data_IF_492181799337
#
_entry.id   IF_492181799337
#
_cell.length_a   1.000
_cell.length_b   1.000
_cell.length_c   1.000
_cell.angle_alpha   90.00
_cell.angle_beta   90.00
_cell.angle_gamma   90.00
#
_symmetry.space_group_name_H-M   'P 1'
#
loop_
_entity.id
_entity.type
_entity.pdbx_description
1 polymer ?
#
# COMPACT_ATOMS: atom_id res chain seq x y z
N UNK A 1 13.29 7.19 20.07
CA UNK A 1 12.50 6.23 18.96
C UNK A 1 11.75 7.27 18.05
N UNK A 2 11.60 7.38 17.09
CA UNK A 2 10.30 7.85 16.28
C UNK A 2 8.72 7.21 16.13
N UNK A 3 8.33 8.14 16.02
CA UNK A 3 6.91 7.83 15.79
C UNK A 3 6.37 7.89 14.00
N UNK A 4 6.02 6.40 14.14
CA UNK A 4 5.09 7.04 12.21
C UNK A 4 3.96 6.49 12.52
N UNK A 5 2.93 7.24 12.39
CA UNK A 5 1.45 7.21 12.68
C UNK A 5 0.77 6.91 11.33
N UNK A 6 -0.12 5.96 11.12
CA UNK A 6 -0.83 6.14 9.70
C UNK A 6 -2.41 6.38 10.43
N UNK A 7 -3.04 7.63 9.29
CA UNK A 7 -4.01 7.53 9.74
C UNK A 7 -5.22 6.78 9.47
N UNK A 8 -4.92 6.29 8.29
CA UNK A 8 -5.83 5.12 7.72
C UNK A 8 -5.36 4.01 7.51
N UNK A 9 -5.81 2.84 8.64
CA UNK A 9 -5.01 1.60 8.11
C UNK A 9 -6.60 0.64 8.51
N UNK A 10 -6.93 0.09 7.11
CA UNK A 10 -8.17 0.11 6.50
C UNK A 10 -9.52 -0.19 7.37
N UNK A 11 -9.68 0.42 8.54
CA UNK A 11 -10.79 0.74 9.48
C UNK A 11 -11.51 1.87 9.26
N UNK A 12 -12.54 1.04 8.31
CA UNK A 12 -13.66 1.85 7.88
C UNK A 12 -15.25 2.31 8.85
N UNK A 13 -15.43 2.91 9.44
CA UNK A 13 -16.35 2.90 10.22
C UNK A 13 -18.02 2.32 9.89
N UNK A 14 -18.51 1.42 10.90
CA UNK A 14 -19.79 0.76 10.17
C UNK A 14 -20.55 1.58 9.73
N UNK A 15 -20.88 2.50 10.18
CA UNK A 15 -21.96 3.87 9.49
C UNK A 15 -21.66 4.34 8.17
N UNK A 16 -20.22 4.52 8.11
CA UNK A 16 -19.21 5.23 6.63
C UNK A 16 -19.56 4.15 5.79
N UNK A 17 -19.59 3.11 5.99
CA UNK A 17 -19.83 1.76 5.38
C UNK A 17 -20.44 1.48 4.23
N UNK A 18 -22.10 1.81 5.44
CA UNK A 18 -23.93 1.87 5.27
C UNK A 18 -24.33 2.16 4.21
N UNK A 19 -23.40 3.64 4.03
CA UNK A 19 -23.79 4.90 2.87
C UNK A 19 -23.05 4.38 1.66
N UNK A 20 -22.20 3.93 1.33
CA UNK A 20 -20.92 3.41 0.56
C UNK A 20 -20.10 3.96 0.60
N UNK A 21 -19.39 3.99 1.86
CA UNK A 21 -18.18 4.76 1.98
C UNK A 21 -17.30 5.26 1.22
N UNK A 22 -15.61 5.34 0.60
CA UNK A 22 -15.61 5.73 -0.31
C UNK A 22 -15.37 5.89 -1.34
N UNK A 23 -16.88 5.01 -1.90
CA UNK A 23 -17.45 5.42 -3.27
C UNK A 23 -17.94 7.12 -2.90
N UNK A 24 -17.99 7.57 -2.03
CA UNK A 24 -18.78 9.12 -1.98
C UNK A 24 -17.72 9.95 -1.14
N UNK A 25 -17.66 11.13 -2.46
CA UNK A 25 -17.19 12.35 -1.72
C UNK A 25 -17.23 12.80 -0.25
N UNK A 26 -18.18 12.51 0.32
CA UNK A 26 -18.61 12.33 2.06
C UNK A 26 -17.62 11.67 2.78
N UNK A 27 -17.16 10.63 2.34
CA UNK A 27 -16.40 10.42 2.96
C UNK A 27 -14.85 11.04 3.52
N UNK A 28 -14.42 11.95 2.30
CA UNK A 28 -13.36 12.67 2.42
C UNK A 28 -13.75 13.72 3.57
N UNK A 29 -14.84 14.38 4.54
CA UNK A 29 -15.19 14.91 5.10
C UNK A 29 -14.88 14.38 6.17
N UNK A 30 -15.72 13.06 6.28
CA UNK A 30 -14.91 13.07 7.70
C UNK A 30 -13.73 12.67 7.97
N UNK A 31 -13.11 11.97 6.82
CA UNK A 31 -11.96 11.75 7.37
C UNK A 31 -11.11 12.83 7.69
N UNK A 32 -11.19 14.13 6.78
CA UNK A 32 -10.63 15.35 7.20
C UNK A 32 -11.46 15.47 8.74
N UNK A 33 -12.18 15.63 9.26
CA UNK A 33 -12.55 16.01 10.86
C UNK A 33 -12.00 15.02 11.59
N UNK A 34 -11.82 13.47 11.77
CA UNK A 34 -11.14 12.99 12.39
C UNK A 34 -9.51 13.27 12.32
N UNK A 35 -8.98 13.89 10.72
CA UNK A 35 -7.83 13.56 10.57
C UNK A 35 -7.46 14.86 11.35
N UNK A 36 -8.20 16.27 11.28
CA UNK A 36 -7.85 17.52 12.45
C UNK A 36 -7.84 16.99 13.74
N UNK A 37 -8.88 16.19 14.36
CA UNK A 37 -8.77 15.55 15.78
C UNK A 37 -7.36 15.18 15.81
N UNK A 38 -7.16 14.17 15.52
CA UNK A 38 -5.71 13.38 15.40
C UNK A 38 -4.68 14.17 15.35
N UNK A 39 -4.36 15.26 14.41
CA UNK A 39 -2.86 15.81 14.06
C UNK A 39 -3.05 16.41 14.98
N UNK A 40 -4.22 17.70 15.38
CA UNK A 40 -4.47 18.63 16.78
C UNK A 40 -3.97 18.16 17.95
N UNK A 41 -4.07 16.95 18.26
CA UNK A 41 -3.89 16.19 19.65
C UNK A 41 -2.52 15.74 19.99
N UNK A 42 -2.03 15.07 18.57
CA UNK A 42 -0.90 14.42 18.94
C UNK A 42 1.01 14.56 17.94
N UNK A 43 0.02 16.13 16.78
CA UNK A 43 1.47 16.30 16.22
C UNK A 43 2.83 16.24 16.30
N UNK A 44 2.81 16.93 17.62
CA UNK A 44 3.82 16.99 18.62
C UNK A 44 5.14 16.02 18.38
N UNK A 45 3.83 14.49 18.78
CA UNK A 45 5.00 13.05 18.99
C UNK A 45 5.12 12.25 17.61
N UNK A 46 4.38 12.81 16.62
CA UNK A 46 4.84 12.63 15.32
C UNK A 46 5.95 12.57 14.21
N UNK A 47 6.78 11.82 14.01
CA UNK A 47 8.22 11.61 13.41
C UNK A 47 7.57 11.84 11.87
N UNK A 48 6.78 11.20 11.52
CA UNK A 48 6.46 10.98 10.08
C UNK A 48 5.00 10.59 9.98
N UNK A 49 4.09 11.45 9.05
CA UNK A 49 2.72 10.76 8.90
C UNK A 49 2.69 9.94 7.71
N UNK A 50 1.46 8.37 7.47
CA UNK A 50 1.12 8.21 6.71
C UNK A 50 -0.54 8.13 7.25
N UNK A 51 -1.06 8.86 5.59
CA UNK A 51 -2.36 9.23 5.39
C UNK A 51 -3.13 8.11 5.15
N UNK A 52 -2.15 7.10 4.48
CA UNK A 52 -3.39 5.36 3.45
C UNK A 52 -2.15 5.11 3.67
N UNK A 53 -2.93 3.54 4.47
CA UNK A 53 -2.07 2.48 4.20
C UNK A 53 -2.71 1.41 2.95
N UNK A 54 -2.03 1.24 2.24
CA UNK A 54 -2.48 0.30 0.81
C UNK A 54 -3.86 0.53 0.36
N UNK A 55 -4.06 1.45 0.04
CA UNK A 55 -5.58 1.97 -0.16
C UNK A 55 -5.95 1.34 -1.28
N UNK A 56 -5.54 0.77 -2.60
CA UNK A 56 -5.46 0.10 -3.92
C UNK A 56 -6.05 -1.49 -3.18
N UNK A 57 -5.52 -2.04 -2.08
CA UNK A 57 -5.49 -3.25 -1.57
C UNK A 57 -6.84 -3.19 -0.85
N UNK A 58 -7.50 -2.06 0.07
CA UNK A 58 -8.25 -1.88 0.70
C UNK A 58 -9.82 -1.88 -0.46
N UNK A 59 -9.68 -0.64 -1.81
CA UNK A 59 -10.51 -0.97 -2.54
C UNK A 59 -10.86 -1.74 -3.59
N UNK A 60 -9.97 -2.61 -3.55
CA UNK A 60 -10.29 -3.71 -4.29
C UNK A 60 -10.69 -4.85 -3.86
N UNK A 61 -10.36 -5.38 -2.42
CA UNK A 61 -11.00 -6.55 -1.62
C UNK A 61 -12.19 -6.00 -1.16
N UNK A 62 -12.33 -4.19 -0.40
CA UNK A 62 -13.59 -4.42 0.21
C UNK A 62 -14.75 -3.85 -1.14
N UNK A 63 -14.39 -3.01 -2.45
CA UNK A 63 -15.21 -2.75 -3.35
C UNK A 63 -15.44 -3.58 -4.39
N UNK A 64 -14.31 -3.93 -4.79
CA UNK A 64 -14.54 -4.87 -6.07
C UNK A 64 -14.72 -6.52 -5.62
N UNK A 65 -14.01 -7.34 -4.40
CA UNK A 65 -13.70 -8.45 -4.49
C UNK A 65 -15.21 -8.80 -3.02
N UNK A 66 -15.34 -7.91 -2.08
CA UNK A 66 -16.31 -8.28 -1.25
C UNK A 66 -15.80 -8.78 -0.02
N UNK A 67 -14.52 -8.90 -0.65
CA UNK A 67 -14.12 -9.94 0.95
C UNK A 67 -13.88 -9.81 2.01
N UNK A 68 -13.75 -8.02 2.55
CA UNK A 68 -13.43 -7.45 3.37
C UNK A 68 -14.60 -6.52 3.63
N UNK A 69 -14.45 -6.14 5.32
CA UNK A 69 -16.32 -5.48 5.44
C UNK A 69 -16.33 -4.30 5.23
N UNK A 70 -17.18 -4.02 5.29
CA UNK A 70 -18.13 -3.10 4.32
C UNK A 70 -17.97 -3.39 3.07
N UNK A 71 -17.83 -4.15 2.49
CA UNK A 71 -18.07 -4.78 1.09
C UNK A 71 -19.20 -5.68 0.78
N UNK A 72 -20.31 -5.27 0.08
CA UNK A 72 -21.22 -6.18 -0.32
C UNK A 72 -21.81 -5.51 -1.96
N UNK A 73 -20.85 -5.84 -3.31
CA UNK A 73 -20.93 -5.46 -4.31
C UNK A 73 -21.48 -5.85 -5.18
N UNK A 74 -22.80 -5.67 -6.00
CA UNK A 74 -23.48 -6.23 -6.81
C UNK A 74 -22.43 -6.83 -7.98
N UNK A 75 -23.69 -7.16 -8.98
CA UNK A 75 -23.03 -8.11 -10.20
C UNK A 75 -22.57 -7.24 -10.69
N UNK A 76 -23.07 -5.76 -10.99
CA UNK A 76 -22.24 -4.60 -12.04
C UNK A 76 -21.20 -3.97 -11.78
N UNK A 77 -21.69 -3.54 -10.05
CA UNK A 77 -20.49 -2.99 -9.27
C UNK A 77 -18.96 -4.30 -9.59
N UNK A 78 -19.29 -5.46 -9.44
CA UNK A 78 -17.95 -6.40 -9.95
C UNK A 78 -17.67 -6.48 -11.41
N UNK A 79 -18.34 -6.50 -12.33
CA UNK A 79 -18.28 -6.85 -13.81
C UNK A 79 -17.73 -5.55 -14.36
N UNK A 80 -17.67 -4.03 -13.37
CA UNK A 80 -17.61 -2.99 -14.10
C UNK A 80 -16.28 -2.24 -13.20
N UNK A 81 -16.10 -2.88 -11.77
CA UNK A 81 -14.58 -1.99 -11.14
C UNK A 81 -13.43 -1.86 -11.64
N UNK A 82 -13.01 -2.84 -12.69
CA UNK A 82 -12.23 -2.18 -13.44
C UNK A 82 -12.02 -0.80 -14.72
N UNK A 83 -13.04 -0.75 -14.94
CA UNK A 83 -13.14 0.29 -15.71
C UNK A 83 -13.05 1.98 -15.44
N UNK A 84 -12.76 2.37 -16.03
CA UNK A 84 -12.17 3.82 -16.28
C UNK A 84 -13.31 4.86 -15.04
N UNK A 85 -14.41 4.52 -15.27
CA UNK A 85 -16.01 4.58 -14.46
C UNK A 85 -16.09 3.82 -12.97
N UNK A 86 -15.69 3.00 -13.10
CA UNK A 86 -15.81 1.55 -12.10
C UNK A 86 -15.54 2.27 -10.64
N UNK A 87 -16.07 0.86 -9.74
CA UNK A 87 -15.97 1.38 -8.53
C UNK A 87 -14.31 1.76 -7.76
N UNK A 88 -13.99 0.84 -8.15
CA UNK A 88 -12.33 1.24 -8.28
C UNK A 88 -11.84 2.40 -8.47
N UNK A 89 -11.84 3.03 -9.61
CA UNK A 89 -11.22 4.25 -9.59
C UNK A 89 -11.82 5.68 -9.36
N UNK A 90 -13.31 5.21 -8.75
CA UNK A 90 -13.90 6.69 -8.32
C UNK A 90 -13.39 6.43 -6.63
N UNK A 91 -13.53 4.95 -6.20
CA UNK A 91 -12.84 5.38 -4.37
C UNK A 91 -11.28 5.69 -4.48
N UNK A 92 -10.86 5.09 -5.61
CA UNK A 92 -9.22 5.54 -5.81
C UNK A 92 -9.27 7.12 -6.06
N UNK A 93 -9.99 7.40 -6.97
CA UNK A 93 -10.07 9.20 -6.90
C UNK A 93 -10.60 9.72 -5.28
N UNK A 94 -11.22 9.94 -4.54
CA UNK A 94 -11.68 10.00 -3.54
C UNK A 94 -10.43 9.78 -2.30
N UNK A 95 -9.86 9.04 -2.20
CA UNK A 95 -8.66 8.77 -1.47
C UNK A 95 -7.76 9.26 -1.91
N UNK A 96 -7.51 10.09 -3.07
CA UNK A 96 -6.40 10.84 -3.81
C UNK A 96 -6.44 12.11 -2.96
N UNK A 97 -8.16 12.93 -3.22
CA UNK A 97 -8.24 13.82 -2.56
C UNK A 97 -8.13 13.98 -1.40
N UNK A 98 -8.55 13.01 -0.47
CA UNK A 98 -8.48 13.29 0.74
C UNK A 98 -7.29 13.45 1.43
N UNK A 99 -6.16 12.36 0.44
CA UNK A 99 -4.52 12.19 0.61
C UNK A 99 -4.02 13.81 0.62
N UNK A 100 -4.51 14.69 -0.83
CA UNK A 100 -3.99 16.07 -0.14
C UNK A 100 -4.33 16.77 0.75
N UNK A 101 -5.70 16.79 0.80
CA UNK A 101 -6.34 17.74 1.61
C UNK A 101 -5.82 17.20 3.27
N UNK A 102 -5.83 16.08 3.39
CA UNK A 102 -4.38 15.81 5.00
C UNK A 102 -3.09 16.49 5.30
N UNK A 103 -2.35 15.84 3.57
CA UNK A 103 -1.22 16.53 3.42
C UNK A 103 -1.10 18.00 3.47
N UNK A 104 -1.89 18.64 3.11
CA UNK A 104 -1.87 20.22 2.73
C UNK A 104 -2.22 20.83 5.11
N UNK A 105 -3.10 20.28 5.24
CA UNK A 105 -3.29 20.10 6.26
C UNK A 105 -2.19 20.06 7.62
N UNK A 106 -1.83 18.95 7.23
CA UNK A 106 -0.64 18.32 8.70
C UNK A 106 0.28 19.59 8.53
N UNK A 107 0.75 20.10 7.29
CA UNK A 107 1.52 20.87 6.74
C UNK A 107 1.43 22.85 7.14
N UNK A 108 0.37 22.88 7.14
CA UNK A 108 -0.36 24.08 7.64
C UNK A 108 -0.07 24.08 9.09
N UNK A 109 -0.49 23.36 9.66
CA UNK A 109 -0.66 22.78 11.52
C UNK A 109 0.38 21.87 12.30
N UNK A 110 1.41 21.90 11.58
CA UNK A 110 2.90 21.22 12.46
C UNK A 110 3.81 22.00 12.11
N UNK A 111 3.76 22.90 12.53
CA UNK A 111 4.70 24.11 12.47
C UNK A 111 6.20 24.07 13.32
N UNK A 112 6.16 23.08 13.89
CA UNK A 112 7.47 23.39 15.21
C UNK A 112 8.44 22.34 14.40
N UNK A 113 7.64 21.20 14.01
CA UNK A 113 8.92 19.69 13.54
C UNK A 113 8.69 19.29 11.93
N UNK A 114 7.37 20.01 11.34
CA UNK A 114 7.29 19.84 10.33
C UNK A 114 7.70 18.34 9.49
N UNK A 115 6.77 17.82 10.31
CA UNK A 115 7.24 15.93 10.06
C UNK A 115 6.82 15.79 8.54
N UNK A 116 7.50 15.02 7.77
CA UNK A 116 7.29 14.15 6.23
C UNK A 116 5.80 13.42 6.19
N UNK A 117 5.31 13.97 5.11
CA UNK A 117 3.81 13.69 5.05
C UNK A 117 4.05 12.26 3.65
N UNK A 118 3.52 11.01 3.69
CA UNK A 118 3.56 9.76 2.72
C UNK A 118 2.54 8.94 2.77
N UNK A 119 2.51 7.99 1.87
CA UNK A 119 1.30 6.87 1.72
C UNK A 119 2.67 5.67 2.33
N UNK A 120 1.33 4.85 2.87
CA UNK A 120 2.47 3.16 2.67
C UNK A 120 1.70 1.90 1.65
N UNK A 121 2.53 2.37 0.45
CA UNK A 121 2.18 1.57 -1.02
C UNK A 121 2.20 0.20 -0.92
N UNK A 122 1.39 -0.80 -1.19
CA UNK A 122 1.71 -2.31 -1.31
C UNK A 122 1.95 -2.22 -3.12
N UNK A 123 3.34 -3.31 -2.84
CA UNK A 123 3.48 -3.47 -4.37
C UNK A 123 4.24 -5.26 -4.33
N UNK A 124 3.60 -6.10 -4.59
CA UNK A 124 3.82 -7.06 -5.16
C UNK A 124 4.87 -7.79 -6.29
N UNK A 125 5.49 -8.60 -6.43
CA UNK A 125 5.98 -8.69 -7.95
C UNK A 125 5.08 -9.97 -8.23
N UNK A 126 4.60 -9.43 -9.50
CA UNK A 126 4.05 -10.59 -10.19
C UNK A 126 4.24 -10.98 -11.12
N UNK A 127 4.33 -12.30 -11.21
CA UNK A 127 4.49 -13.09 -12.32
C UNK A 127 3.22 -13.67 -13.18
N UNK A 128 3.44 -13.70 -14.70
CA UNK A 128 2.44 -15.07 -15.18
C UNK A 128 2.78 -16.51 -14.91
N UNK A 129 2.09 -16.94 -15.17
CA UNK A 129 2.34 -18.57 -14.64
C UNK A 129 2.89 -19.24 -16.21
N UNK A 130 2.20 -18.64 -17.14
CA UNK A 130 2.07 -19.23 -18.56
C UNK A 130 1.99 -18.20 -19.38
N UNK A 131 1.92 -17.64 -21.13
CA UNK A 131 2.52 -17.09 -21.80
C UNK A 131 1.00 -16.51 -22.43
N UNK A 132 0.21 -16.73 -21.84
CA UNK A 132 -1.32 -16.64 -21.85
C UNK A 132 -2.16 -15.17 -20.52
N UNK A 133 -0.68 -15.60 -19.31
CA UNK A 133 -1.30 -14.97 -18.32
C UNK A 133 -0.48 -13.78 -18.17
N UNK A 134 0.55 -13.49 -19.53
CA UNK A 134 0.74 -12.21 -19.64
C UNK A 134 -0.03 -10.90 -19.59
N UNK A 135 -0.87 -10.95 -20.39
CA UNK A 135 -2.08 -9.67 -20.51
C UNK A 135 -2.88 -9.55 -18.94
N UNK A 136 -3.47 -10.77 -18.55
CA UNK A 136 -3.71 -10.67 -17.26
C UNK A 136 -2.52 -9.77 -15.93
N UNK A 137 -0.88 -9.61 -16.14
CA UNK A 137 -0.21 -9.52 -14.84
C UNK A 137 0.18 -8.16 -15.45
N UNK A 138 0.10 -7.46 -16.83
CA UNK A 138 0.56 -6.39 -17.26
C UNK A 138 -0.95 -5.27 -17.24
N UNK A 139 -2.23 -5.55 -17.30
CA UNK A 139 -3.35 -5.43 -16.51
C UNK A 139 -3.41 -4.96 -15.47
N UNK A 140 -3.19 -5.76 -14.52
CA UNK A 140 -3.50 -5.85 -13.20
C UNK A 140 -2.16 -5.00 -12.57
N UNK A 141 -0.95 -5.03 -13.18
CA UNK A 141 0.09 -3.86 -12.69
C UNK A 141 -0.13 -2.48 -12.89
N UNK A 142 -0.79 -2.14 -14.66
CA UNK A 142 -1.03 -1.01 -15.05
C UNK A 142 -2.04 -0.49 -14.19
N UNK A 143 -3.39 -0.81 -12.60
CA UNK A 143 -4.02 -0.49 -12.17
C UNK A 143 -3.24 -0.40 -10.79
N UNK A 144 -2.24 -1.21 -10.19
CA UNK A 144 -1.90 -1.01 -8.48
C UNK A 144 -0.33 -0.86 -8.60
N UNK A 145 -0.11 -0.44 -9.45
CA UNK A 145 1.74 -0.58 -9.13
C UNK A 145 1.61 1.12 -8.84
N UNK A 146 1.22 1.70 -9.61
CA UNK A 146 1.37 3.57 -10.04
C UNK A 146 0.24 4.29 -10.54
N UNK A 147 -1.08 4.05 -10.46
CA UNK A 147 -1.45 4.93 -11.11
C UNK A 147 -1.91 5.90 -9.41
N UNK A 148 -2.31 5.40 -8.29
CA UNK A 148 -2.23 5.62 -7.21
C UNK A 148 -0.91 6.51 -6.47
N UNK A 149 0.11 6.63 -6.83
CA UNK A 149 1.08 7.17 -6.43
C UNK A 149 1.31 8.49 -7.32
N UNK A 150 1.16 8.03 -8.82
CA UNK A 150 1.30 9.34 -9.74
C UNK A 150 -0.22 10.46 -9.56
N UNK A 151 -1.39 10.10 -8.74
CA UNK A 151 -2.70 10.93 -8.65
C UNK A 151 -1.91 12.11 -7.51
N UNK A 152 -0.89 12.09 -6.52
CA UNK A 152 -0.54 12.47 -5.45
C UNK A 152 0.96 12.86 -5.36
N UNK A 153 1.58 12.38 -6.28
CA UNK A 153 3.07 12.77 -6.19
C UNK A 153 3.57 14.45 -6.25
N UNK A 154 2.91 15.37 -6.40
CA UNK A 154 2.92 16.85 -5.77
C UNK A 154 2.40 16.69 -4.45
N UNK A 155 2.54 15.97 -3.33
CA UNK A 155 1.47 15.95 -2.26
C UNK A 155 2.23 15.04 -1.51
N UNK A 156 3.68 14.61 -1.61
CA UNK A 156 4.60 13.64 -1.03
C UNK A 156 5.44 13.83 -0.60
N UNK A 157 5.97 13.70 1.26
CA UNK A 157 7.58 14.03 1.05
C UNK A 157 8.20 12.60 1.44
N UNK A 158 7.92 11.76 1.06
CA UNK A 158 7.87 10.52 0.88
C UNK A 158 7.76 9.37 -0.08
N UNK A 159 7.63 7.97 -0.47
CA UNK A 159 7.19 6.97 -0.38
C UNK A 159 7.33 6.02 -0.04
N UNK A 160 6.24 5.45 0.72
CA UNK A 160 6.16 4.17 1.52
C UNK A 160 6.26 3.10 0.58
N UNK A 161 6.67 1.89 0.95
CA UNK A 161 6.54 0.68 0.02
C UNK A 161 6.35 -0.35 1.23
N UNK A 162 5.05 -1.16 1.17
CA UNK A 162 4.63 -2.39 2.23
C UNK A 162 5.14 -3.41 0.51
N UNK A 163 5.75 -4.55 0.49
CA UNK A 163 6.59 -5.53 -0.24
C UNK A 163 6.48 -6.87 0.60
N UNK A 164 5.66 -7.98 0.36
CA UNK A 164 5.74 -8.83 1.29
C UNK A 164 6.20 -10.30 0.12
N UNK A 165 6.42 -9.66 -1.13
CA UNK A 165 6.96 -11.60 -1.80
C UNK A 165 6.19 -10.97 -3.28
N UNK A 166 6.19 -12.55 -3.82
CA UNK A 166 5.72 -12.27 -5.02
C UNK A 166 4.52 -12.86 -5.25
N UNK A 167 3.62 -13.08 -6.57
CA UNK A 167 2.02 -13.80 -6.58
C UNK A 167 2.54 -14.16 -8.26
N UNK A 168 1.78 -15.18 -8.46
CA UNK A 168 1.90 -15.73 -9.68
C UNK A 168 0.54 -16.01 -10.01
N UNK A 169 -0.12 -15.06 -11.17
CA UNK A 169 -1.12 -15.38 -12.45
C UNK A 169 -1.56 -15.94 -12.89
N UNK A 170 -2.40 -16.94 -12.81
CA UNK A 170 -3.46 -17.84 -13.72
C UNK A 170 -4.48 -17.83 -13.83
N UNK A 171 -4.75 -17.48 -15.27
CA UNK A 171 -6.43 -17.11 -15.78
C UNK A 171 -7.03 -16.05 -15.15
N UNK A 172 -8.09 -15.90 -14.22
CA UNK A 172 -8.46 -14.90 -13.47
C UNK A 172 -8.17 -14.64 -11.59
N UNK A 173 -7.36 -15.49 -12.06
CA UNK A 173 -6.79 -15.54 -10.08
C UNK A 173 -5.42 -15.80 -10.17
N UNK A 174 -4.59 -16.25 -8.38
CA UNK A 174 -3.52 -16.36 -7.94
C UNK A 174 -3.12 -17.93 -8.19
N UNK A 175 -2.24 -18.25 -8.21
CA UNK A 175 -1.74 -19.65 -8.28
C UNK A 175 -0.64 -20.45 -7.57
N UNK A 176 -0.53 -21.29 -6.87
CA UNK A 176 0.43 -21.62 -5.93
C UNK A 176 1.25 -22.60 -7.13
N UNK A 177 2.61 -22.38 -7.16
CA UNK A 177 3.60 -22.77 -7.88
C UNK A 177 4.46 -23.80 -7.07
N UNK A 178 4.48 -25.24 -7.33
CA UNK A 178 5.50 -25.84 -6.26
C UNK A 178 6.77 -26.18 -6.48
N UNK A 179 7.42 -25.10 -6.94
CA UNK A 179 8.92 -24.41 -6.73
C UNK A 179 9.18 -23.53 -6.21
N UNK A 180 7.90 -23.00 -5.55
CA UNK A 180 8.55 -21.65 -5.00
C UNK A 180 8.33 -22.12 -3.71
N UNK A 181 9.07 -21.52 -2.71
CA UNK A 181 8.90 -20.86 -1.64
C UNK A 181 7.35 -20.26 -1.13
N UNK A 182 6.92 -20.27 0.00
CA UNK A 182 5.95 -19.70 0.34
C UNK A 182 5.54 -19.65 1.46
N UNK A 183 5.24 -17.93 2.18
CA UNK A 183 4.51 -17.52 3.74
C UNK A 183 3.10 -18.92 3.68
N UNK A 184 2.87 -18.65 4.83
CA UNK A 184 1.54 -19.45 5.82
C UNK A 184 0.50 -18.84 4.79
N UNK A 185 0.51 -17.50 4.98
CA UNK A 185 -0.56 -16.63 4.00
C UNK A 185 -0.36 -16.63 2.13
N UNK A 186 0.64 -17.65 1.54
CA UNK A 186 0.67 -18.32 0.77
C UNK A 186 1.08 -16.94 -0.54
N UNK A 187 1.75 -16.24 0.31
CA UNK A 187 2.88 -15.32 -0.44
C UNK A 187 4.00 -15.85 -0.85
N UNK A 188 4.88 -15.95 -2.09
CA UNK A 188 5.95 -16.32 -2.33
C UNK A 188 6.97 -16.00 -1.91
N UNK A 189 8.07 -16.09 -1.23
CA UNK A 189 9.31 -15.03 -0.66
C UNK A 189 10.08 -15.24 -1.89
N UNK A 190 10.36 -14.12 -2.05
CA UNK A 190 11.19 -13.42 -3.37
C UNK A 190 11.63 -11.77 -3.27
N UNK A 191 13.16 -12.12 -2.41
CA UNK A 191 13.55 -10.95 -1.94
C UNK A 191 14.73 -9.87 -3.42
N UNK A 192 14.63 -10.64 -4.26
CA UNK A 192 14.41 -10.48 -5.60
C UNK A 192 13.52 -9.23 -6.09
N UNK A 193 12.39 -10.01 -5.98
CA UNK A 193 11.09 -8.84 -6.61
C UNK A 193 11.13 -7.20 -5.91
N UNK A 194 11.70 -7.37 -4.46
CA UNK A 194 11.98 -6.63 -3.77
C UNK A 194 13.12 -5.58 -4.50
N UNK A 195 13.75 -5.57 -4.35
CA UNK A 195 15.01 -5.33 -5.28
C UNK A 195 14.84 -4.07 -6.61
N UNK A 196 14.36 -5.13 -7.54
CA UNK A 196 13.58 -4.76 -8.66
C UNK A 196 12.39 -3.73 -8.85
N UNK A 197 11.21 -3.88 -7.41
CA UNK A 197 10.45 -2.86 -7.39
C UNK A 197 10.93 -1.76 -6.85
N UNK A 198 12.18 -1.53 -5.97
CA UNK A 198 13.04 -0.02 -5.40
C UNK A 198 13.61 -0.12 -7.00
N UNK A 199 13.78 -0.59 -7.84
CA UNK A 199 14.60 0.09 -8.54
C UNK A 199 14.09 0.57 -10.72
N UNK A 200 12.54 0.14 -10.05
CA UNK A 200 11.28 0.43 -10.71
C UNK A 200 10.89 1.89 -10.26
N UNK A 201 10.44 1.65 -9.41
CA UNK A 201 10.50 3.24 -8.22
C UNK A 201 10.81 4.17 -8.29
N UNK A 202 12.38 3.60 -8.12
CA UNK A 202 13.54 4.83 -8.03
C UNK A 202 13.65 5.52 -9.87
N UNK A 203 13.35 4.81 -10.70
CA UNK A 203 13.69 4.91 -12.34
C UNK A 203 12.21 6.16 -12.61
N UNK A 204 11.27 5.90 -11.87
CA UNK A 204 9.80 6.25 -12.22
C UNK A 204 10.13 7.65 -11.78
N UNK A 205 10.23 7.51 -10.33
CA UNK A 205 9.94 8.76 -9.35
C UNK A 205 11.54 9.53 -8.77
N UNK A 206 12.70 9.61 -9.39
CA UNK A 206 13.29 10.04 -9.05
C UNK A 206 13.36 11.59 -9.31
N UNK A 207 12.45 12.15 -9.96
CA UNK A 207 12.55 13.39 -10.47
C UNK A 207 12.35 14.23 -9.46
N UNK A 208 11.31 13.86 -8.24
CA UNK A 208 10.54 14.23 -7.46
C UNK A 208 11.06 14.08 -6.34
N UNK A 209 12.62 13.88 -5.94
CA UNK A 209 14.00 13.60 -5.11
C UNK A 209 13.42 13.71 -3.91
N UNK A 210 12.47 12.85 -4.11
CA UNK A 210 11.89 12.63 -1.97
C UNK A 210 12.30 10.81 -1.82
N UNK A 211 12.31 10.81 -0.50
CA UNK A 211 12.97 9.57 0.01
C UNK A 211 11.96 8.45 -0.25
N UNK A 212 12.61 7.15 -0.11
CA UNK A 212 11.62 6.47 -0.12
C UNK A 212 11.09 5.40 1.07
N UNK A 213 10.67 4.85 1.70
CA UNK A 213 10.64 4.14 2.91
C UNK A 213 10.12 2.91 2.76
N UNK A 214 11.03 1.89 3.04
CA UNK A 214 9.92 0.31 3.05
C UNK A 214 9.63 0.24 4.32
N UNK A 215 8.13 0.85 4.69
CA UNK A 215 6.65 0.96 5.29
C UNK A 215 6.55 -0.45 6.31
N UNK A 216 6.21 -1.55 5.55
CA UNK A 216 6.18 -2.83 5.74
C UNK A 216 6.75 -3.69 4.83
N UNK A 217 7.61 -4.79 5.75
CA UNK A 217 8.43 -6.07 5.14
C UNK A 217 8.36 -7.00 6.21
N UNK A 218 7.76 -8.17 6.10
CA UNK A 218 7.30 -9.33 7.13
C UNK A 218 7.14 -10.81 6.22
N UNK A 219 6.60 -11.94 7.05
CA UNK A 219 6.73 -13.51 6.62
C UNK A 219 5.71 -14.01 7.68
N UNK A 220 4.21 -14.53 7.62
CA UNK A 220 3.54 -15.28 7.90
C UNK A 220 4.44 -16.40 8.35
N UNK A 221 4.53 -17.14 9.14
CA UNK A 221 5.62 -17.75 9.71
C UNK A 221 5.37 -18.50 10.82
N UNK A 222 4.25 -18.91 11.59
CA UNK A 222 4.04 -19.44 12.91
C UNK A 222 5.24 -19.80 13.31
N UNK A 223 6.00 -21.52 12.48
CA UNK A 223 7.19 -21.83 13.13
C UNK A 223 8.57 -21.03 13.30
N UNK A 224 8.31 -19.70 13.11
CA UNK A 224 9.70 -18.74 13.18
C UNK A 224 11.14 -19.60 12.27
N UNK A 225 10.69 -20.40 10.81
CA UNK A 225 11.78 -20.89 10.61
C UNK A 225 12.50 -20.27 9.19
N UNK A 226 10.87 -20.06 8.66
CA UNK A 226 11.33 -18.86 7.29
C UNK A 226 12.09 -17.49 7.57
N UNK A 227 11.35 -17.00 8.81
CA UNK A 227 11.02 -15.00 9.22
C UNK A 227 12.76 -14.82 9.11
N UNK A 228 13.53 -15.12 9.68
CA UNK A 228 15.12 -15.05 9.75
C UNK A 228 15.72 -14.91 8.74
N UNK A 229 15.79 -16.22 7.89
CA UNK A 229 16.32 -15.93 6.48
C UNK A 229 15.36 -14.94 5.39
N UNK A 230 14.26 -14.95 5.81
CA UNK A 230 13.29 -13.86 4.63
C UNK A 230 13.67 -12.86 5.18
N UNK A 231 13.98 -12.00 6.25
CA UNK A 231 14.18 -10.89 6.70
C UNK A 231 15.92 -10.55 6.42
N UNK A 232 16.41 -11.15 6.45
CA UNK A 232 18.14 -11.39 6.03
C UNK A 232 17.93 -10.81 4.28
N UNK A 233 17.47 -11.53 3.84
CA UNK A 233 17.50 -11.88 2.21
C UNK A 233 16.95 -10.78 1.57
N UNK A 234 15.70 -9.77 2.47
CA UNK A 234 15.01 -8.70 1.62
C UNK A 234 15.77 -7.48 2.29
N UNK A 235 16.48 -7.48 3.14
CA UNK A 235 17.35 -6.56 3.86
C UNK A 235 18.80 -6.26 3.23
N UNK A 236 19.29 -7.47 2.54
CA UNK A 236 20.50 -7.60 1.42
C UNK A 236 19.70 -6.77 0.23
N UNK A 237 18.18 -6.98 -0.02
CA UNK A 237 17.90 -6.88 -1.80
C UNK A 237 17.78 -5.11 -1.35
N UNK A 238 16.95 -4.39 -0.28
CA UNK A 238 17.07 -3.22 0.08
C UNK A 238 18.68 -2.11 -0.11
N UNK A 239 19.72 -2.92 0.72
CA UNK A 239 21.00 -2.64 0.90
C UNK A 239 21.58 -2.55 -0.36
N UNK A 240 21.67 -3.72 -1.67
CA UNK A 240 21.72 -3.73 -2.46
C UNK A 240 21.07 -2.27 -3.86
N UNK A 241 20.42 -2.28 -3.61
CA UNK A 241 19.27 -1.24 -4.32
C UNK A 241 19.63 0.08 -3.26
N UNK A 242 20.02 0.44 -2.39
CA UNK A 242 21.26 1.59 -2.18
C UNK A 242 22.26 2.02 -2.56
N UNK A 243 22.97 1.00 -2.88
CA UNK A 243 24.17 0.97 -3.08
C UNK A 243 24.17 1.74 -5.02
N UNK A 244 23.46 0.93 -5.73
CA UNK A 244 23.06 1.12 -7.10
C UNK A 244 22.22 2.88 -7.54
N UNK A 245 21.44 3.03 -6.73
CA UNK A 245 20.26 3.97 -7.08
C UNK A 245 20.36 5.31 -6.28
N UNK A 246 20.02 5.24 -4.87
CA UNK A 246 20.60 6.34 -4.16
C UNK A 246 20.48 6.24 -2.77
N UNK A 247 21.17 6.39 -1.37
CA UNK A 247 21.12 6.92 -0.02
C UNK A 247 19.73 6.67 0.63
N UNK A 248 18.75 7.49 -0.67
CA UNK A 248 17.44 7.71 -0.35
C UNK A 248 16.30 6.52 0.02
N UNK A 249 16.60 5.42 0.29
CA UNK A 249 15.99 4.40 0.81
C UNK A 249 16.14 3.99 2.12
N UNK A 250 15.02 4.05 2.99
CA UNK A 250 15.42 3.96 4.58
C UNK A 250 14.63 2.61 4.78
N UNK A 251 14.64 1.74 6.15
CA UNK A 251 14.02 0.51 6.13
C UNK A 251 13.70 0.45 7.58
N UNK A 252 12.38 0.12 7.59
CA UNK A 252 11.15 -0.29 8.79
C UNK A 252 10.79 -1.54 8.75
N UNK A 253 10.75 -1.98 9.87
CA UNK A 253 10.71 -3.48 10.64
C UNK A 253 8.84 -3.76 10.84
N UNK A 254 8.26 -4.19 9.93
CA UNK A 254 6.70 -4.67 10.89
C UNK A 254 6.74 -5.94 11.12
N UNK A 255 6.17 -6.12 12.35
CA UNK A 255 6.00 -7.20 13.36
C UNK A 255 4.75 -7.68 13.01
N UNK A 256 3.31 -6.87 12.33
CA UNK A 256 2.24 -7.04 12.74
C UNK A 256 2.02 -8.02 12.38
N UNK A 257 2.41 -9.13 11.19
CA UNK A 257 1.73 -10.72 10.75
C UNK A 257 1.23 -11.62 11.97
N UNK A 258 1.17 -11.05 13.46
CA UNK A 258 0.54 -11.97 14.39
C UNK A 258 -0.53 -11.84 14.73
N UNK A 259 -1.25 -10.71 14.16
CA UNK A 259 -2.93 -10.38 14.80
C UNK A 259 -3.98 -10.64 13.85
N UNK A 260 -3.93 -12.18 14.02
CA UNK A 260 -5.44 -12.36 14.37
C UNK A 260 -5.77 -13.72 14.17
N UNK A 261 -5.39 -14.77 15.34
CA UNK A 261 -6.05 -16.07 14.62
C UNK A 261 -6.53 -15.91 16.57
N UNK A 262 -7.79 -15.33 16.66
CA UNK A 262 -8.90 -15.75 17.61
C UNK A 262 -10.41 -15.64 16.99
#
# INVERSE_FOLDING_TARGET
>A
MKVMLTLFHHSLPPWASEYGGWKLEKTVDYFMDFTRVVVDAVSELVDYWITFNEPHVFCMLTYCAGAWPGGHPDMLEVATSALPTGVFNQAMHWISVAHSKAYDYIHENCSSLNPPVGVAHHVSFMRPYGLFDIAAVTFANSLTIFPYIDRIADKLDYIGINYYGQEVVSGVGLKLVETDEYSESGRGVYPDGLFRVLLQFHERYKHLEVPFIVTENGVADQTDIIRRPYLLEHLLAVYAAMILVSPLFTYLFDNHCLNRIN
#
